data_IF_273099074820
#
_entry.id   IF_273099074820
#
_cell.length_a   1.000
_cell.length_b   1.000
_cell.length_c   1.000
_cell.angle_alpha   90.00
_cell.angle_beta   90.00
_cell.angle_gamma   90.00
#
_symmetry.space_group_name_H-M   'P 1'
#
loop_
_entity.id
_entity.type
_entity.pdbx_description
1 polymer ?
#
# COMPACT_ATOMS: atom_id res chain seq x y z
N UNK A 1 -21.17 -6.76 -15.18
CA UNK A 1 -19.49 -6.46 -15.15
C UNK A 1 -19.45 -5.51 -14.72
N UNK A 2 -18.08 -5.73 -13.91
CA UNK A 2 -16.95 -4.72 -12.80
C UNK A 2 -16.52 -3.84 -14.28
N UNK A 3 -16.95 -2.81 -14.82
CA UNK A 3 -16.06 -2.01 -15.47
C UNK A 3 -14.99 -1.84 -14.72
N UNK A 4 -13.72 -1.90 -15.51
CA UNK A 4 -12.65 -1.12 -14.97
C UNK A 4 -12.61 -0.28 -14.31
N UNK A 5 -11.75 0.01 -13.05
CA UNK A 5 -11.59 1.70 -12.15
C UNK A 5 -10.79 2.47 -12.76
N UNK A 6 -11.23 3.48 -13.24
CA UNK A 6 -10.39 4.43 -13.64
C UNK A 6 -9.02 4.57 -12.93
N UNK A 7 -7.43 5.06 -12.92
CA UNK A 7 -6.59 5.34 -12.01
C UNK A 7 -6.80 6.05 -11.29
N UNK A 8 -7.59 6.84 -11.12
CA UNK A 8 -7.92 7.75 -9.75
C UNK A 8 -9.38 7.68 -10.19
N UNK A 9 -10.15 6.44 -9.17
CA UNK A 9 -11.67 6.94 -9.24
C UNK A 9 -11.82 8.10 -7.92
N UNK A 10 -13.76 7.92 -7.47
CA UNK A 10 -13.51 8.84 -6.36
C UNK A 10 -12.91 8.48 -5.28
N UNK A 11 -12.48 9.81 -4.65
CA UNK A 11 -11.98 9.09 -3.03
C UNK A 11 -12.87 9.72 -2.42
N UNK A 12 -13.10 8.91 -1.07
CA UNK A 12 -13.82 9.51 0.09
C UNK A 12 -12.77 9.07 1.00
N UNK A 13 -13.52 9.82 2.26
CA UNK A 13 -12.82 10.00 3.38
C UNK A 13 -14.19 9.70 4.84
N UNK A 14 -14.00 8.46 5.27
CA UNK A 14 -14.84 8.45 7.02
C UNK A 14 -13.77 9.25 7.92
N UNK A 15 -14.32 10.66 8.32
CA UNK A 15 -13.77 11.05 9.68
C UNK A 15 -12.66 11.94 9.40
N UNK A 16 -11.62 12.00 10.19
CA UNK A 16 -10.45 13.28 9.46
C UNK A 16 -9.51 12.58 8.64
N UNK A 17 -9.25 13.11 7.46
CA UNK A 17 -8.03 12.79 6.41
C UNK A 17 -7.07 12.63 7.31
N UNK A 18 -6.22 11.57 6.99
CA UNK A 18 -4.58 11.70 7.29
C UNK A 18 -3.75 11.43 5.84
N UNK A 19 -4.42 10.36 5.37
CA UNK A 19 -3.39 10.34 3.79
C UNK A 19 -4.08 10.84 2.59
N UNK A 20 -5.11 11.08 3.12
CA UNK A 20 -5.85 12.12 1.73
C UNK A 20 -6.41 13.53 2.19
N UNK A 21 -5.20 14.12 2.91
CA UNK A 21 -5.24 15.68 3.45
C UNK A 21 -4.90 16.20 2.18
N UNK A 22 -5.92 17.52 2.20
CA UNK A 22 -5.56 18.01 0.84
C UNK A 22 -6.08 17.86 -0.65
N UNK A 23 -6.38 16.18 -0.57
CA UNK A 23 -7.36 16.18 -1.83
C UNK A 23 -8.19 16.66 -2.09
N UNK A 24 -8.99 17.68 -1.45
CA UNK A 24 -9.99 18.34 -1.59
C UNK A 24 -9.45 19.99 -2.02
N UNK A 25 -8.11 20.06 -1.82
CA UNK A 25 -7.53 21.42 -2.43
C UNK A 25 -6.98 21.54 -4.12
N UNK A 26 -6.42 20.44 -4.19
CA UNK A 26 -5.80 20.27 -5.43
C UNK A 26 -5.93 19.04 -6.14
N UNK A 27 -6.19 18.33 -7.57
CA UNK A 27 -5.92 17.56 -7.87
C UNK A 27 -4.53 16.67 -7.95
N UNK A 28 -3.35 16.97 -7.70
CA UNK A 28 -2.17 16.55 -7.28
C UNK A 28 -1.47 17.50 -6.23
N UNK A 29 -0.86 17.14 -5.34
CA UNK A 29 -0.19 17.62 -3.94
C UNK A 29 1.06 17.61 -4.99
N UNK A 30 1.55 18.68 -5.19
CA UNK A 30 3.03 18.97 -5.66
C UNK A 30 3.86 19.00 -4.39
N UNK A 31 5.24 19.53 -4.52
CA UNK A 31 6.13 19.10 -3.21
C UNK A 31 5.37 20.54 -2.48
N UNK A 32 4.99 21.76 -3.28
CA UNK A 32 4.94 22.68 -2.50
C UNK A 32 3.65 22.72 -1.99
N UNK A 33 2.69 22.26 -2.41
CA UNK A 33 1.24 22.34 -1.45
C UNK A 33 1.56 20.83 -0.59
N UNK A 34 2.29 19.87 -1.11
CA UNK A 34 2.44 18.90 0.12
C UNK A 34 2.82 19.51 1.56
N UNK A 35 3.66 20.12 1.02
CA UNK A 35 4.77 20.95 2.30
C UNK A 35 3.46 22.04 3.23
N UNK A 36 2.91 22.82 2.19
CA UNK A 36 2.15 23.73 2.90
C UNK A 36 0.79 22.63 3.91
N UNK A 37 -0.13 21.63 3.21
CA UNK A 37 -0.90 20.72 3.87
C UNK A 37 -0.15 19.84 4.75
N UNK A 38 1.04 19.03 5.08
CA UNK A 38 1.49 17.97 5.83
C UNK A 38 2.94 18.28 6.45
N UNK A 39 3.84 19.80 6.45
CA UNK A 39 4.52 20.80 7.05
C UNK A 39 5.63 19.14 6.47
N UNK A 40 7.13 20.43 7.07
CA UNK A 40 8.39 19.35 6.56
C UNK A 40 8.44 18.03 7.56
N UNK A 41 8.90 17.43 7.28
CA UNK A 41 9.59 16.28 8.29
C UNK A 41 10.87 16.79 9.33
N UNK A 42 10.85 15.96 10.21
CA UNK A 42 11.94 16.08 10.80
C UNK A 42 12.99 14.38 10.77
N UNK A 43 14.56 14.21 10.65
CA UNK A 43 15.53 13.04 10.64
C UNK A 43 14.93 12.44 11.68
N UNK A 44 14.93 10.80 11.73
CA UNK A 44 14.04 9.85 12.49
C UNK A 44 15.78 9.03 12.72
N UNK A 45 16.14 8.87 13.45
CA UNK A 45 16.94 7.58 14.01
C UNK A 45 16.21 6.06 13.33
N UNK A 46 17.29 5.46 13.21
CA UNK A 46 16.52 3.96 12.88
C UNK A 46 15.86 3.23 13.61
N UNK A 47 16.43 3.20 15.28
CA UNK A 47 15.58 2.72 16.25
C UNK A 47 14.49 3.97 16.77
N UNK A 48 14.25 4.71 16.87
CA UNK A 48 13.20 5.84 17.15
C UNK A 48 11.92 5.38 16.18
N UNK A 49 12.33 5.36 14.65
CA UNK A 49 11.56 4.85 13.38
C UNK A 49 11.18 3.66 14.04
N UNK A 50 11.71 2.42 13.99
CA UNK A 50 10.97 1.45 14.59
C UNK A 50 10.55 1.64 15.91
N UNK A 51 11.02 2.30 16.75
CA UNK A 51 9.74 2.23 18.06
C UNK A 51 8.50 2.69 17.83
N UNK A 52 8.71 4.03 16.81
CA UNK A 52 7.10 4.49 16.30
C UNK A 52 6.28 3.37 15.50
N UNK A 53 6.97 2.76 14.77
CA UNK A 53 6.18 1.82 14.00
C UNK A 53 5.68 1.06 14.72
N UNK A 54 6.62 0.24 15.32
CA UNK A 54 5.92 -0.29 16.48
C UNK A 54 4.52 -0.20 17.89
N UNK A 55 4.75 1.54 17.98
CA UNK A 55 3.71 2.07 18.85
C UNK A 55 2.97 2.07 18.16
N UNK A 56 2.35 2.51 16.34
CA UNK A 56 1.49 1.97 16.44
C UNK A 56 0.84 1.36 15.34
N UNK A 57 1.58 0.03 15.60
CA UNK A 57 1.13 -1.03 14.97
C UNK A 57 1.22 -1.33 13.62
N UNK A 58 2.15 -0.56 12.76
CA UNK A 58 2.23 -0.22 11.47
C UNK A 58 2.72 -1.65 10.99
N UNK A 59 1.81 -2.30 9.98
CA UNK A 59 1.81 -3.52 9.30
C UNK A 59 2.29 -3.25 7.47
N UNK A 60 2.54 -3.88 7.46
CA UNK A 60 2.57 -3.69 5.74
C UNK A 60 1.36 -3.72 4.94
N UNK A 61 0.72 -3.01 4.61
CA UNK A 61 -0.56 -2.58 3.57
C UNK A 61 -0.34 -3.14 2.19
N UNK A 62 0.39 -4.06 1.80
CA UNK A 62 0.50 -4.60 0.51
C UNK A 62 -0.46 -6.43 0.96
N UNK A 63 -1.06 -6.34 1.90
CA UNK A 63 -1.43 -7.79 1.65
C UNK A 63 -1.05 -9.20 3.08
N UNK A 64 0.88 -9.10 2.83
CA UNK A 64 1.14 -9.44 3.81
C UNK A 64 0.92 -9.28 5.35
N UNK A 65 0.98 -8.05 5.55
CA UNK A 65 0.79 -7.60 7.28
C UNK A 65 2.05 -7.96 7.96
N UNK A 66 3.50 -7.55 7.51
CA UNK A 66 4.51 -8.17 8.10
C UNK A 66 4.74 -6.77 9.04
N UNK A 67 5.26 -6.82 10.21
CA UNK A 67 5.44 -5.40 11.13
C UNK A 67 6.62 -4.90 10.33
N UNK A 68 6.54 -3.57 10.23
CA UNK A 68 7.35 -2.42 9.44
C UNK A 68 8.71 -2.79 10.67
N UNK A 69 8.50 -2.32 11.89
CA UNK A 69 9.49 -1.84 12.78
C UNK A 69 10.59 -3.38 13.01
N UNK A 70 10.09 -4.14 12.60
CA UNK A 70 11.01 -5.79 12.74
C UNK A 70 11.40 -5.94 11.41
N UNK A 71 10.98 -5.49 9.81
CA UNK A 71 11.36 -5.19 9.26
C UNK A 71 12.91 -4.20 8.84
N UNK A 72 12.30 -3.34 9.42
CA UNK A 72 13.29 -2.08 9.62
C UNK A 72 14.99 -3.32 10.22
N UNK A 73 14.57 -3.12 11.68
CA UNK A 73 15.79 -3.70 12.36
C UNK A 73 16.03 -4.63 11.86
N UNK A 74 15.75 -5.99 11.43
CA UNK A 74 16.13 -7.02 10.11
C UNK A 74 16.53 -6.60 9.39
N UNK A 75 16.93 -5.29 8.08
CA UNK A 75 17.71 -4.93 7.35
C UNK A 75 18.82 -3.96 7.77
N UNK A 76 18.81 -3.44 8.64
CA UNK A 76 19.68 -2.51 9.64
C UNK A 76 21.06 -3.90 10.14
N UNK A 77 20.15 -4.35 10.90
CA UNK A 77 21.22 -5.48 11.19
C UNK A 77 21.69 -6.50 10.12
N UNK A 78 21.20 -6.74 9.04
CA UNK A 78 21.95 -6.91 8.01
C UNK A 78 22.85 -6.56 6.98
N UNK A 79 22.56 -4.79 7.00
CA UNK A 79 23.67 -3.98 6.95
C UNK A 79 24.80 -3.43 7.59
N UNK A 80 24.66 -3.79 8.96
CA UNK A 80 25.69 -3.85 9.60
C UNK A 80 26.60 -4.95 9.54
N UNK A 81 26.34 -6.49 9.27
CA UNK A 81 26.85 -7.37 9.90
C UNK A 81 27.68 -7.71 7.97
N UNK A 82 26.76 -7.26 7.12
CA UNK A 82 27.74 -7.20 5.61
C UNK A 82 28.54 -6.38 5.31
N UNK A 83 28.57 -4.75 6.12
CA UNK A 83 29.71 -3.56 5.65
C UNK A 83 28.61 -3.24 4.42
N UNK A 84 27.18 -3.56 3.86
CA UNK A 84 26.61 -2.81 2.44
C UNK A 84 25.69 -2.00 3.03
N UNK A 85 25.79 -1.01 2.64
CA UNK A 85 24.65 0.03 2.66
C UNK A 85 22.97 -0.70 2.29
N UNK A 86 22.50 -0.28 2.63
CA UNK A 86 20.81 -1.26 2.08
C UNK A 86 20.23 -0.06 0.98
N UNK A 87 19.18 -0.81 0.39
CA UNK A 87 18.43 -0.19 -0.60
C UNK A 87 17.21 -0.16 0.27
N UNK A 88 16.47 0.90 -0.32
CA UNK A 88 15.04 1.07 0.03
C UNK A 88 14.38 1.34 -0.95
N UNK A 89 13.25 0.25 -1.28
CA UNK A 89 12.38 0.02 -2.12
C UNK A 89 10.92 0.47 -1.75
N UNK A 90 10.30 1.46 -2.83
CA UNK A 90 9.14 1.60 -2.51
C UNK A 90 8.21 0.48 -3.53
N UNK A 91 7.20 -0.02 -2.99
CA UNK A 91 6.43 -1.08 -4.26
C UNK A 91 5.11 -0.22 -4.25
N UNK A 92 4.85 0.52 -5.28
CA UNK A 92 3.41 0.96 -6.05
C UNK A 92 2.77 -0.06 -6.73
N UNK A 93 3.63 -0.90 -7.16
CA UNK A 93 3.02 -2.06 -8.10
C UNK A 93 1.51 -2.51 -7.75
N UNK A 94 0.16 -2.23 -8.07
CA UNK A 94 -1.18 -2.53 -8.64
C UNK A 94 -1.40 -3.02 -9.53
N UNK A 95 -1.17 -4.49 -9.50
CA UNK A 95 -1.60 -5.18 -10.47
C UNK A 95 -2.90 -6.06 -10.77
N UNK A 96 -3.55 -6.25 -8.77
CA UNK A 96 -5.02 -6.72 -8.95
C UNK A 96 -5.90 -5.05 -9.64
N UNK A 97 -7.25 -5.86 -10.48
CA UNK A 97 -8.27 -5.34 -11.21
C UNK A 97 -8.92 -4.20 -9.71
N UNK A 98 -8.98 -5.10 -8.76
CA UNK A 98 -9.96 -4.62 -7.63
C UNK A 98 -8.91 -3.66 -6.44
N UNK A 99 -7.92 -3.21 -6.70
CA UNK A 99 -7.21 -2.52 -6.10
C UNK A 99 -6.88 -0.98 -6.96
N UNK A 100 -6.80 -0.01 -6.09
CA UNK A 100 -6.72 1.48 -6.03
C UNK A 100 -6.28 2.23 -5.67
N UNK A 101 -5.87 2.02 -4.12
CA UNK A 101 -5.35 2.44 -3.24
C UNK A 101 -4.15 3.07 -3.47
N UNK A 102 -3.00 2.23 -3.83
CA UNK A 102 -1.70 2.98 -3.96
C UNK A 102 -1.41 3.84 -5.23
N UNK A 103 -1.95 3.09 -6.54
CA UNK A 103 -2.14 4.33 -7.62
C UNK A 103 -2.64 5.38 -7.34
N UNK A 104 -3.50 5.74 -6.65
CA UNK A 104 -4.18 6.83 -6.01
C UNK A 104 -3.42 7.40 -5.36
N UNK A 105 -2.60 7.12 -4.34
CA UNK A 105 -1.68 8.06 -3.54
C UNK A 105 -0.60 8.25 -4.60
N UNK A 106 0.02 7.15 -5.56
CA UNK A 106 0.86 7.56 -6.51
C UNK A 106 0.56 9.06 -7.30
N UNK A 107 -0.61 9.19 -8.07
CA UNK A 107 -1.19 10.14 -8.46
C UNK A 107 -1.57 11.07 -7.77
N UNK A 108 -1.78 11.25 -6.25
CA UNK A 108 -2.37 12.49 -5.46
C UNK A 108 -1.33 12.99 -5.01
N UNK A 109 -1.03 12.29 -3.99
CA UNK A 109 0.18 12.41 -3.01
C UNK A 109 1.33 11.57 -3.04
N UNK A 110 2.29 11.69 -4.23
CA UNK A 110 3.81 11.20 -4.21
C UNK A 110 4.38 11.38 -3.24
N UNK A 111 4.48 12.59 -2.97
CA UNK A 111 5.39 13.48 -1.81
C UNK A 111 4.79 12.62 -0.76
N UNK A 112 4.23 12.09 -0.17
CA UNK A 112 3.68 12.09 1.06
C UNK A 112 4.63 10.31 1.49
N UNK A 113 4.23 9.77 0.20
CA UNK A 113 5.07 8.72 0.20
C UNK A 113 6.34 8.68 0.21
N UNK A 114 7.04 9.61 -0.56
CA UNK A 114 8.66 9.69 -0.85
C UNK A 114 9.16 10.48 0.78
N UNK A 115 8.55 10.93 1.12
CA UNK A 115 8.87 11.23 2.96
C UNK A 115 8.78 10.16 3.50
N UNK A 116 7.84 8.73 3.80
CA UNK A 116 8.27 8.05 4.70
C UNK A 116 9.15 6.70 4.24
N UNK A 117 9.74 7.11 2.78
CA UNK A 117 10.83 6.44 2.64
C UNK A 117 12.27 7.16 1.93
N UNK A 118 12.15 8.47 2.26
CA UNK A 118 13.18 8.87 2.48
C UNK A 118 13.47 9.23 4.11
N UNK A 119 12.73 8.89 4.81
CA UNK A 119 12.66 9.38 6.45
C UNK A 119 13.46 7.91 6.86
N UNK A 120 13.18 6.65 6.11
CA UNK A 120 13.57 5.18 6.23
C UNK A 120 15.25 4.89 5.64
N UNK A 121 15.14 5.33 4.37
CA UNK A 121 16.47 5.66 3.89
C UNK A 121 17.61 6.31 4.50
N UNK A 122 17.16 7.75 5.10
CA UNK A 122 18.20 8.03 5.89
C UNK A 122 18.38 7.71 7.05
N UNK A 123 17.54 7.04 7.86
CA UNK A 123 17.58 6.31 9.08
C UNK A 123 17.94 4.95 8.95
N UNK A 124 18.55 4.70 7.59
CA UNK A 124 19.36 3.27 7.54
C UNK A 124 20.75 3.70 6.73
N UNK A 125 21.02 4.99 6.33
CA UNK A 125 22.24 5.05 5.39
C UNK A 125 21.83 4.78 4.35
N UNK A 126 20.99 4.59 3.69
CA UNK A 126 20.46 4.11 2.62
C UNK A 126 21.01 5.47 1.30
N UNK A 127 21.34 4.90 0.41
CA UNK A 127 21.71 5.87 -1.06
C UNK A 127 21.31 5.72 -2.24
N UNK A 128 20.84 4.53 -2.22
CA UNK A 128 19.57 4.42 -3.53
C UNK A 128 18.02 3.86 -2.70
N UNK A 129 16.87 4.69 -3.90
CA UNK A 129 15.66 4.93 -3.45
C UNK A 129 15.11 4.28 -4.55
N UNK A 130 14.53 3.00 -5.04
CA UNK A 130 13.30 2.57 -5.84
C UNK A 130 12.26 2.62 -5.72
N UNK A 131 11.56 3.27 -6.90
CA UNK A 131 10.07 3.23 -6.87
C UNK A 131 9.59 2.44 -7.75
N UNK A 132 8.78 1.32 -7.55
CA UNK A 132 8.44 -0.05 -8.26
C UNK A 132 7.06 0.46 -8.81
N UNK A 133 6.63 0.64 -10.54
CA UNK A 133 4.78 1.14 -10.36
C UNK A 133 4.95 0.61 -11.11
N UNK A 134 3.69 -0.04 -11.42
CA UNK A 134 3.01 -0.73 -12.72
C UNK A 134 2.42 0.40 -14.16
N UNK A 135 1.93 1.57 -13.80
CA UNK A 135 0.79 2.41 -14.57
C UNK A 135 1.24 3.50 -14.93
N UNK A 136 1.33 3.86 -16.34
CA UNK A 136 1.74 5.04 -16.89
C UNK A 136 1.72 6.67 -16.12
N UNK A 137 0.52 6.44 -15.42
CA UNK A 137 -0.04 7.40 -14.76
C UNK A 137 1.23 7.79 -13.71
N UNK A 138 0.84 6.68 -12.54
CA UNK A 138 1.86 6.66 -12.08
C UNK A 138 3.15 7.06 -11.95
N UNK A 139 3.64 5.95 -13.20
CA UNK A 139 5.62 6.37 -13.29
C UNK A 139 5.56 8.22 -13.72
N UNK A 140 4.58 8.68 -14.09
CA UNK A 140 4.88 10.27 -14.61
C UNK A 140 4.50 11.11 -13.48
N UNK A 141 4.01 10.75 -12.76
CA UNK A 141 3.37 11.09 -11.10
C UNK A 141 4.50 11.08 -10.31
N UNK A 142 5.05 10.46 -10.43
CA UNK A 142 6.34 9.66 -9.34
C UNK A 142 7.49 9.98 -9.99
N UNK A 143 7.95 10.53 -11.19
CA UNK A 143 8.92 10.96 -12.05
C UNK A 143 8.94 12.72 -11.79
N UNK A 144 7.58 12.93 -11.89
CA UNK A 144 7.49 14.94 -11.24
C UNK A 144 7.61 15.37 -10.31
N UNK A 145 7.49 13.93 -9.06
CA UNK A 145 7.35 14.19 -7.20
C UNK A 145 8.84 13.84 -7.09
N UNK A 146 9.82 13.12 -7.82
CA UNK A 146 11.39 13.21 -7.69
C UNK A 146 12.22 14.08 -8.37
N UNK A 147 11.43 14.82 -9.58
CA UNK A 147 12.25 15.99 -10.19
C UNK A 147 11.82 17.63 -9.32
N UNK A 148 10.87 17.39 -8.52
CA UNK A 148 10.04 18.49 -7.39
C UNK A 148 11.10 18.19 -6.41
N UNK A 149 11.71 16.75 -5.90
CA UNK A 149 12.45 16.88 -5.23
C UNK A 149 14.18 17.20 -5.07
N UNK A 150 14.40 17.40 -6.29
CA UNK A 150 16.13 17.68 -7.09
C UNK A 150 16.47 15.83 -7.08
N UNK A 151 15.94 14.83 -6.84
CA UNK A 151 16.04 13.96 -6.54
C UNK A 151 16.63 13.09 -8.36
N UNK A 152 17.56 12.61 -8.57
CA UNK A 152 17.74 11.62 -9.84
C UNK A 152 18.58 10.20 -9.48
N UNK A 153 18.95 9.72 -10.91
CA UNK A 153 20.20 8.44 -10.67
C UNK A 153 21.47 9.16 -10.99
N UNK A 154 21.14 10.36 -11.46
CA UNK A 154 22.77 10.71 -11.41
C UNK A 154 24.03 10.29 -10.73
N UNK A 155 25.01 10.11 -10.86
CA UNK A 155 26.44 9.92 -9.89
C UNK A 155 26.76 11.02 -9.17
N UNK A 156 27.24 10.84 -7.91
CA UNK A 156 27.25 12.29 -7.40
C UNK A 156 26.66 12.42 -6.55
N UNK A 157 25.44 12.40 -6.49
CA UNK A 157 24.43 12.46 -5.18
C UNK A 157 23.90 11.85 -4.29
N UNK A 158 24.03 12.41 -3.04
CA UNK A 158 23.96 11.63 -1.51
C UNK A 158 23.16 10.40 -1.97
N UNK A 159 21.69 10.45 -2.36
CA UNK A 159 20.59 9.59 -2.71
C UNK A 159 20.39 9.51 -3.88
N UNK A 160 20.59 8.61 -4.48
CA UNK A 160 20.05 8.15 -6.12
C UNK A 160 18.45 7.73 -5.68
N UNK A 161 17.88 8.04 -6.60
CA UNK A 161 16.10 7.61 -6.59
C UNK A 161 16.31 7.74 -8.29
N UNK A 162 15.89 6.39 -8.66
CA UNK A 162 15.15 5.87 -10.05
C UNK A 162 13.13 5.05 -9.32
N UNK A 163 12.81 5.59 -11.20
CA UNK A 163 11.71 4.62 -11.15
C UNK A 163 11.81 3.62 -12.12
N UNK A 164 10.67 1.98 -11.46
CA UNK A 164 10.94 0.82 -12.29
C UNK A 164 9.49 0.61 -12.90
N UNK A 165 9.35 0.36 -13.90
CA UNK A 165 7.89 0.21 -14.45
C UNK A 165 8.02 -1.52 -14.32
N UNK A 166 7.12 -2.29 -13.54
CA UNK A 166 6.90 -3.47 -13.37
C UNK A 166 5.25 -4.07 -14.51
N UNK A 167 5.43 -4.81 -15.51
CA UNK A 167 4.10 -5.33 -16.21
C UNK A 167 3.10 -5.18 -14.87
N UNK A 168 2.00 -5.31 -15.61
CA UNK A 168 0.35 -4.96 -14.98
C UNK A 168 -0.23 -6.49 -14.81
N UNK A 169 0.59 -7.20 -14.14
CA UNK A 169 0.24 -8.33 -13.86
C UNK A 169 0.17 -8.82 -11.79
N UNK A 170 -0.56 -9.49 -11.70
CA UNK A 170 -0.49 -9.38 -9.96
C UNK A 170 0.63 -10.41 -9.48
N UNK A 171 1.48 -10.89 -10.09
CA UNK A 171 1.89 -11.67 -9.56
C UNK A 171 3.49 -10.63 -9.69
N UNK A 172 3.69 -9.55 -10.51
CA UNK A 172 4.49 -8.49 -10.36
C UNK A 172 4.93 -7.69 -9.09
N UNK A 173 3.83 -7.58 -8.34
CA UNK A 173 3.62 -6.94 -7.17
C UNK A 173 4.13 -7.68 -5.94
N UNK A 174 4.50 -8.66 -6.43
CA UNK A 174 5.17 -9.71 -5.28
C UNK A 174 6.46 -9.34 -5.10
N UNK A 175 6.69 -9.17 -3.58
CA UNK A 175 7.78 -8.34 -3.07
C UNK A 175 9.52 -9.34 -4.14
N UNK A 176 8.92 -10.42 -4.08
CA UNK A 176 10.39 -10.76 -4.53
C UNK A 176 10.54 -10.90 -6.10
N UNK A 177 9.49 -10.81 -7.05
CA UNK A 177 9.66 -10.61 -8.15
C UNK A 177 9.62 -9.09 -8.26
N UNK A 178 9.14 -8.14 -7.77
CA UNK A 178 9.48 -6.49 -7.44
C UNK A 178 11.54 -6.37 -7.72
N UNK A 179 11.85 -7.23 -6.55
CA UNK A 179 13.09 -7.11 -6.69
C UNK A 179 13.88 -7.49 -7.58
N UNK A 180 13.45 -8.85 -8.27
CA UNK A 180 14.33 -9.39 -9.87
C UNK A 180 13.89 -8.43 -10.95
N UNK A 181 12.87 -7.90 -11.11
CA UNK A 181 12.59 -6.54 -12.15
C UNK A 181 13.40 -5.22 -11.76
N UNK A 182 13.58 -4.93 -10.69
CA UNK A 182 14.30 -3.78 -10.13
C UNK A 182 15.88 -4.44 -10.52
N UNK A 183 16.37 -5.10 -10.32
CA UNK A 183 17.93 -6.51 -10.72
C UNK A 183 18.07 -6.33 -12.17
N UNK A 184 16.79 -6.12 -13.30
CA UNK A 184 16.81 -5.99 -14.55
C UNK A 184 16.36 -7.77 -15.53
N UNK A 185 15.85 -8.71 -14.13
CA UNK A 185 14.91 -9.43 -14.68
C UNK A 185 13.66 -9.31 -14.68
N UNK A 186 12.89 -10.94 -14.97
CA UNK A 186 11.42 -10.95 -15.34
C UNK A 186 11.25 -10.51 -14.37
N UNK A 187 10.26 -9.93 -14.02
CA UNK A 187 8.95 -9.76 -13.00
C UNK A 187 8.12 -10.98 -12.32
N UNK A 188 9.17 -11.89 -12.13
CA UNK A 188 8.63 -13.07 -11.50
C UNK A 188 9.23 -13.71 -10.64
N UNK A 189 8.40 -14.45 -9.47
CA UNK A 189 9.05 -14.83 -8.35
C UNK A 189 10.03 -15.78 -8.96
N UNK A 190 11.23 -16.06 -8.13
CA UNK A 190 12.27 -16.56 -8.27
C UNK A 190 12.04 -18.04 -7.66
N UNK A 191 12.62 -19.23 -8.52
CA UNK A 191 12.01 -20.63 -7.69
C UNK A 191 12.74 -20.50 -6.21
N UNK A 192 13.74 -20.26 -5.95
CA UNK A 192 14.35 -20.12 -4.45
C UNK A 192 14.39 -18.61 -3.96
N UNK A 193 13.27 -18.51 -2.58
CA UNK A 193 13.09 -17.20 -2.04
C UNK A 193 14.61 -16.48 -1.42
N UNK A 194 15.12 -15.45 -1.45
CA UNK A 194 16.07 -14.87 -0.58
C UNK A 194 14.66 -14.23 0.10
N UNK A 195 15.21 -13.93 1.63
CA UNK A 195 14.42 -12.84 2.04
C UNK A 195 15.04 -11.13 1.90
N UNK A 196 14.65 -10.45 1.27
CA UNK A 196 15.07 -9.07 0.79
C UNK A 196 15.71 -8.68 1.70
N UNK A 197 15.46 -8.80 3.13
CA UNK A 197 15.60 -8.26 4.13
C UNK A 197 17.32 -8.51 4.32
N UNK A 198 18.00 -9.47 3.71
CA UNK A 198 19.24 -10.36 3.90
C UNK A 198 19.86 -9.98 2.39
N UNK A 199 19.37 -10.28 1.07
CA UNK A 199 19.51 -10.15 0.34
C UNK A 199 18.72 -9.38 -0.83
N UNK A 200 18.88 -8.59 -1.41
CA UNK A 200 17.94 -7.74 -2.62
C UNK A 200 18.45 -7.47 -3.78
N UNK A 201 18.28 -5.83 -3.73
CA UNK A 201 18.35 -5.34 -4.72
C UNK A 201 19.88 -5.27 -4.88
N UNK A 202 20.68 -5.29 -6.45
CA UNK A 202 21.89 -5.90 -6.19
C UNK A 202 22.91 -6.68 -5.29
N UNK A 203 22.10 -7.85 -5.00
CA UNK A 203 22.42 -8.69 -3.59
C UNK A 203 22.61 -7.37 -2.22
N UNK A 204 22.40 -6.49 -1.98
CA UNK A 204 22.40 -5.69 -0.89
C UNK A 204 21.05 -5.64 -0.24
N UNK A 205 21.33 -5.82 1.41
CA UNK A 205 19.91 -5.62 2.61
C UNK A 205 18.89 -4.75 1.79
N UNK A 206 17.76 -5.25 1.42
CA UNK A 206 16.48 -4.23 0.62
C UNK A 206 15.85 -3.93 2.00
N UNK A 207 15.08 -2.82 2.09
CA UNK A 207 14.17 -2.32 2.79
C UNK A 207 12.76 -2.37 1.55
N UNK A 208 12.24 -3.33 1.66
CA UNK A 208 11.22 -2.88 0.71
C UNK A 208 9.80 -2.99 1.50
N UNK A 209 8.91 -2.19 0.95
CA UNK A 209 7.86 -1.91 1.35
C UNK A 209 6.88 -1.02 0.26
N UNK A 210 5.46 -1.25 0.85
CA UNK A 210 3.81 -0.93 -0.45
C UNK A 210 3.71 0.70 -0.12
N UNK A 211 3.80 1.51 -1.19
CA UNK A 211 3.59 2.54 -1.00
C UNK A 211 2.47 2.89 0.32
N UNK A 212 1.30 2.59 0.43
CA UNK A 212 0.64 3.23 1.42
C UNK A 212 1.20 3.06 3.08
N UNK A 213 1.74 1.91 3.17
CA UNK A 213 2.96 1.72 4.29
C UNK A 213 4.22 3.04 4.63
N UNK A 214 4.45 3.20 3.84
CA UNK A 214 5.36 4.32 3.65
C UNK A 214 4.51 5.77 3.95
N UNK A 215 3.91 5.96 3.29
CA UNK A 215 2.75 7.11 3.56
C UNK A 215 2.04 7.14 5.26
N UNK A 216 2.02 6.11 5.50
CA UNK A 216 1.18 6.35 6.93
C UNK A 216 2.75 6.10 7.38
N UNK A 217 3.81 6.06 7.74
CA UNK A 217 5.23 6.22 8.17
C UNK A 217 5.22 7.95 8.50
N UNK A 218 5.28 8.60 7.51
CA UNK A 218 5.38 10.18 7.09
C UNK A 218 4.20 10.84 7.82
N UNK A 219 3.37 10.38 8.06
CA UNK A 219 1.96 10.51 8.91
C UNK A 219 2.50 10.34 10.58
N UNK A 220 2.67 8.93 10.85
CA UNK A 220 3.07 9.24 12.23
C UNK A 220 4.49 9.66 12.44
N UNK A 221 5.11 10.04 11.95
CA UNK A 221 6.26 11.00 11.90
C UNK A 221 5.91 11.84 12.52
N UNK A 222 5.19 13.15 12.05
CA UNK A 222 4.79 14.24 12.02
C UNK A 222 3.80 13.91 13.26
N UNK A 223 2.92 13.41 13.60
CA UNK A 223 1.84 13.46 14.40
C UNK A 223 2.39 12.66 15.56
N UNK A 224 3.64 11.52 15.81
CA UNK A 224 3.92 11.38 17.19
C UNK A 224 2.98 10.04 17.61
N UNK A 225 2.98 9.03 18.03
CA UNK A 225 2.35 7.78 18.24
C UNK A 225 1.15 8.18 19.17
N UNK A 226 1.41 9.18 20.00
CA UNK A 226 -0.11 9.38 21.04
C UNK A 226 -1.47 10.49 19.63
N UNK A 227 -0.67 10.78 18.64
CA UNK A 227 -2.03 11.72 18.36
C UNK A 227 -1.91 10.97 16.95
N UNK A 228 -1.54 10.33 16.63
CA UNK A 228 -1.52 8.71 15.51
C UNK A 228 -2.89 7.71 16.41
N UNK A 229 -2.85 8.03 17.46
CA UNK A 229 -3.55 6.40 18.26
C UNK A 229 -4.99 7.30 18.71
N UNK A 230 -5.30 8.42 18.29
CA UNK A 230 -6.69 8.60 18.66
C UNK A 230 -7.19 8.10 17.50
N UNK A 231 -7.00 8.29 16.23
CA UNK A 231 -8.10 8.09 15.45
C UNK A 231 -7.87 6.19 15.13
N UNK A 232 -8.69 5.13 14.73
CA UNK A 232 -8.78 4.18 14.75
C UNK A 232 -9.27 3.22 16.09
N UNK A 233 -9.09 1.90 16.05
CA UNK A 233 -9.28 1.15 17.02
C UNK A 233 -8.01 1.25 18.45
N UNK A 234 -8.00 0.65 19.43
CA UNK A 234 -6.63 1.24 20.29
C UNK A 234 -5.50 -0.06 19.96
N UNK A 235 -5.89 -1.46 18.98
CA UNK A 235 -5.18 -2.35 19.23
C UNK A 235 -4.22 -2.26 17.27
N UNK A 236 -5.79 -1.45 16.02
CA UNK A 236 -4.88 -1.27 14.95
C UNK A 236 -5.09 0.17 14.84
N UNK A 237 -4.36 1.02 15.52
CA UNK A 237 -4.70 2.56 15.06
C UNK A 237 -4.42 3.34 13.76
N UNK A 238 -4.57 4.64 13.73
CA UNK A 238 -4.79 5.13 12.25
C UNK A 238 -5.92 5.10 11.53
N UNK A 239 -5.94 5.19 10.28
CA UNK A 239 -6.87 4.49 8.85
C UNK A 239 -6.09 3.60 8.31
N UNK A 240 -6.87 3.46 7.31
CA UNK A 240 -6.71 2.27 5.96
C UNK A 240 -7.57 3.11 4.81
N UNK A 241 -6.73 2.91 4.03
CA UNK A 241 -7.41 3.01 2.46
C UNK A 241 -8.22 1.34 2.12
N UNK A 242 -9.31 1.56 1.83
CA UNK A 242 -9.76 0.74 0.98
C UNK A 242 -10.27 1.05 -0.67
N UNK A 243 -10.32 0.15 -1.10
CA UNK A 243 -10.72 0.26 -2.59
C UNK A 243 -12.39 -0.41 -2.94
N UNK A 244 -13.07 -0.27 -3.05
CA UNK A 244 -14.56 -0.72 -2.64
C UNK A 244 -14.99 -0.45 -4.36
N UNK A 245 -15.46 -1.97 -4.91
CA UNK A 245 -16.33 -1.95 -6.17
C UNK A 245 -16.93 -3.38 -5.97
N UNK A 246 -17.31 -3.86 -7.67
CA UNK A 246 -18.20 -5.53 -7.61
C UNK A 246 -19.51 -4.55 -7.42
N UNK A 247 -20.60 -4.46 -6.99
CA UNK A 247 -21.60 -4.89 -6.99
C UNK A 247 -22.35 -3.74 -6.22
N UNK A 248 -21.69 -2.34 -6.43
CA UNK A 248 -21.68 -0.94 -5.59
C UNK A 248 -22.04 -0.14 -6.72
N UNK A 249 -23.29 0.95 -6.49
CA UNK A 249 -23.03 1.79 -7.37
C UNK A 249 -22.51 3.49 -7.97
N UNK A 250 -21.12 3.11 -6.88
CA UNK A 250 -20.02 3.98 -6.83
C UNK A 250 -18.79 3.38 -6.64
N UNK A 251 -18.14 2.77 -7.02
CA UNK A 251 -16.97 2.25 -6.96
C UNK A 251 -15.71 3.58 -6.71
N UNK A 252 -15.19 3.16 -6.17
CA UNK A 252 -14.11 4.21 -4.76
C UNK A 252 -13.13 3.91 -4.21
N UNK A 253 -12.06 5.04 -4.13
CA UNK A 253 -11.09 4.61 -2.91
C UNK A 253 -11.93 5.45 -1.76
N UNK A 254 -11.63 4.63 -0.74
CA UNK A 254 -12.20 5.18 0.52
C UNK A 254 -11.18 5.20 1.82
N UNK A 255 -10.90 6.03 2.05
CA UNK A 255 -9.39 6.22 4.00
C UNK A 255 -10.81 6.00 4.81
N UNK A 256 -10.75 5.01 5.79
CA UNK A 256 -11.21 4.65 6.98
C UNK A 256 -10.71 4.53 8.34
N UNK A 257 -11.00 5.04 9.16
CA UNK A 257 -10.69 4.81 10.76
C UNK A 257 -11.02 3.34 11.19
N UNK A 258 -9.67 2.51 11.32
CA UNK A 258 -10.39 1.13 11.68
C UNK A 258 -11.08 1.38 13.02
N UNK A 259 -11.98 -0.15 13.07
CA UNK A 259 -13.40 0.08 13.84
C UNK A 259 -14.34 0.61 13.35
N UNK A 260 -14.62 1.30 12.00
CA UNK A 260 -15.88 1.72 11.30
C UNK A 260 -16.66 0.45 11.33
N UNK A 261 -17.76 0.48 11.20
CA UNK A 261 -18.61 -0.78 10.87
C UNK A 261 -18.15 -0.70 9.16
N UNK A 262 -17.84 -2.27 8.09
CA UNK A 262 -17.97 -2.44 7.32
C UNK A 262 -19.27 -2.25 6.22
N UNK A 263 -20.45 -2.47 6.68
CA UNK A 263 -22.04 -2.38 6.59
C UNK A 263 -21.54 -0.88 6.15
N UNK A 264 -21.26 0.05 7.07
CA UNK A 264 -21.35 1.65 6.63
C UNK A 264 -20.63 1.93 5.38
N UNK A 265 -19.14 1.39 5.34
CA UNK A 265 -18.66 1.75 4.03
C UNK A 265 -18.91 0.95 2.57
N UNK A 266 -19.48 -0.06 3.21
CA UNK A 266 -20.36 -0.99 1.74
C UNK A 266 -21.89 0.46 1.37
N UNK A 267 -22.74 0.91 2.47
CA UNK A 267 -23.34 2.08 2.19
C UNK A 267 -22.82 3.62 1.52
N UNK A 268 -21.94 3.55 1.97
CA UNK A 268 -21.59 4.52 1.35
C UNK A 268 -21.25 4.79 -0.66
N UNK A 269 -20.52 3.48 -0.70
CA UNK A 269 -20.35 3.13 -2.09
C UNK A 269 -21.73 2.73 -2.76
N UNK A 270 -22.63 2.65 -2.13
CA UNK A 270 -24.09 2.44 -2.58
C UNK A 270 -24.44 0.55 -3.11
N UNK A 271 -23.43 0.15 -2.07
CA UNK A 271 -23.88 -1.66 -2.45
C UNK A 271 -25.66 -1.75 -1.76
N UNK A 272 -25.70 -3.20 -2.28
CA UNK A 272 -27.16 -3.64 -1.72
C UNK A 272 -27.17 -3.59 -0.11
N UNK A 273 -28.19 -3.28 0.41
CA UNK A 273 -28.05 -3.30 1.98
C UNK A 273 -28.31 -4.65 2.57
N UNK A 274 -28.25 -5.29 1.94
CA UNK A 274 -27.70 -7.09 2.12
C UNK A 274 -27.12 -7.86 0.73
N UNK A 275 -25.75 -7.75 0.66
CA UNK A 275 -25.42 -8.10 -0.65
C UNK A 275 -25.53 -9.99 -0.30
N UNK A 276 -24.94 -10.67 -0.89
CA UNK A 276 -24.96 -12.35 -1.07
C UNK A 276 -23.51 -12.02 -0.24
N UNK A 277 -22.48 -11.75 0.14
CA UNK A 277 -21.46 -12.02 0.03
C UNK A 277 -20.70 -10.84 0.04
N UNK A 278 -18.97 -10.89 0.63
CA UNK A 278 -17.88 -9.56 0.71
C UNK A 278 -16.90 -10.79 0.22
N UNK A 279 -16.30 -10.29 -1.06
CA UNK A 279 -14.80 -10.63 -0.89
C UNK A 279 -13.62 -9.50 -0.42
N UNK A 280 -13.05 -9.83 0.95
CA UNK A 280 -12.47 -9.14 1.51
C UNK A 280 -10.84 -9.68 1.25
N UNK A 281 -10.26 -8.01 1.18
CA UNK A 281 -8.80 -8.64 0.78
C UNK A 281 -7.74 -8.86 -0.24
N UNK A 282 -8.94 -8.64 -1.20
CA UNK A 282 -8.64 -8.91 -2.81
C UNK A 282 -8.97 -10.33 -3.59
N UNK A 283 -8.24 -10.45 -4.47
CA UNK A 283 -8.89 -11.70 -5.36
C UNK A 283 -8.35 -12.79 -4.75
N UNK A 284 -7.07 -13.09 -3.49
CA UNK A 284 -6.52 -13.87 -2.86
C UNK A 284 -6.58 -13.94 -1.65
N UNK A 285 -7.93 -12.86 -1.11
CA UNK A 285 -8.83 -13.05 -0.21
C UNK A 285 -10.28 -14.29 0.27
N UNK A 286 -10.86 -13.50 1.06
CA UNK A 286 -11.50 -14.62 1.64
C UNK A 286 -13.10 -13.82 1.32
N UNK A 287 -14.12 -14.53 1.13
CA UNK A 287 -15.53 -14.42 0.79
C UNK A 287 -15.82 -14.58 2.38
N UNK A 288 -16.64 -13.58 2.61
CA UNK A 288 -17.86 -13.68 4.14
C UNK A 288 -19.13 -13.45 3.45
N UNK A 289 -20.00 -13.70 4.31
CA UNK A 289 -21.50 -14.23 3.89
C UNK A 289 -21.81 -12.62 4.54
N UNK A 290 -23.22 -12.64 4.04
CA UNK A 290 -23.95 -11.02 4.77
C UNK A 290 -24.19 -11.06 5.82
N UNK A 291 -23.85 -12.00 7.09
CA UNK A 291 -24.61 -11.78 8.86
C UNK A 291 -23.23 -11.69 9.12
N UNK A 292 -21.58 -11.94 8.61
CA UNK A 292 -20.53 -12.02 9.15
C UNK A 292 -19.86 -10.44 8.86
N UNK A 293 -20.42 -9.90 7.29
CA UNK A 293 -20.33 -9.01 6.81
C UNK A 293 -20.97 -8.12 7.53
N UNK A 294 -22.57 -7.98 8.12
CA UNK A 294 -23.42 -6.73 9.08
C UNK A 294 -22.39 -6.65 9.98
N UNK A 295 -21.80 -7.37 10.76
CA UNK A 295 -21.02 -7.53 12.45
C UNK A 295 -19.56 -7.45 11.78
N UNK A 296 -19.15 -7.27 10.80
CA UNK A 296 -17.65 -7.27 10.76
C UNK A 296 -17.35 -5.33 10.90
N UNK A 297 -16.31 -4.99 11.46
CA UNK A 297 -15.73 -4.04 11.41
C UNK A 297 -14.81 -3.67 10.84
N UNK A 298 -14.02 -2.82 10.19
CA UNK A 298 -13.22 -2.87 9.10
C UNK A 298 -11.53 -2.90 10.09
N UNK A 299 -11.52 -4.12 10.37
CA UNK A 299 -9.96 -4.00 11.06
C UNK A 299 -9.01 -5.71 10.83
N UNK A 300 -8.00 -5.57 10.68
CA UNK A 300 -7.24 -7.04 10.45
C UNK A 300 -8.29 -8.03 11.53
N UNK A 301 -8.33 -7.33 12.46
CA UNK A 301 -8.73 -8.73 13.77
C UNK A 301 -10.13 -8.97 13.80
N UNK A 302 -11.35 -8.44 13.16
CA UNK A 302 -12.43 -8.15 12.63
C UNK A 302 -12.92 -9.19 11.99
N UNK A 303 -11.79 -8.74 10.39
CA UNK A 303 -12.12 -9.75 9.61
C UNK A 303 -11.87 -10.78 9.31
N UNK A 304 -10.31 -10.82 10.36
CA UNK A 304 -10.14 -12.43 10.04
C UNK A 304 -10.98 -13.46 11.20
N UNK A 305 -11.83 -12.58 11.76
CA UNK A 305 -12.82 -13.35 12.93
C UNK A 305 -14.11 -13.57 11.96
N UNK A 306 -14.13 -12.61 11.21
CA UNK A 306 -15.75 -12.80 10.21
C UNK A 306 -15.38 -13.98 9.04
N UNK A 307 -13.60 -14.42 9.25
CA UNK A 307 -13.38 -15.14 7.90
C UNK A 307 -12.87 -15.13 7.37
N UNK A 308 -12.79 -13.42 7.03
CA UNK A 308 -12.34 -12.49 5.81
C UNK A 308 -10.78 -12.34 6.11
N UNK A 309 -10.26 -11.30 4.99
CA UNK A 309 -9.07 -10.93 5.59
C UNK A 309 -9.22 -9.05 4.95
N UNK A 310 -8.19 -8.32 5.78
CA UNK A 310 -7.86 -6.98 5.23
C UNK A 310 -7.67 -6.75 4.05
N UNK A 311 -6.16 -7.69 4.30
CA UNK A 311 -5.53 -8.21 2.93
C UNK A 311 -4.94 -6.37 2.20
N UNK A 312 -5.14 -6.39 0.95
CA UNK A 312 -4.55 -5.05 0.30
C UNK A 312 -5.68 -4.05 0.37
N UNK A 313 -6.69 -4.05 0.99
CA UNK A 313 -7.72 -3.56 1.17
C UNK A 313 -8.97 -3.05 0.13
N UNK A 314 -8.70 -4.08 -0.65
CA UNK A 314 -10.28 -4.57 -1.61
C UNK A 314 -11.61 -4.96 -0.70
N UNK A 315 -12.62 -4.71 -1.25
CA UNK A 315 -13.46 -5.18 -0.72
C UNK A 315 -14.78 -4.77 -1.92
N UNK A 316 -15.33 -6.46 -2.50
CA UNK A 316 -16.27 -6.50 -3.48
C UNK A 316 -17.50 -7.31 -2.67
N UNK A 317 -18.42 -6.53 -2.94
CA UNK A 317 -19.65 -6.95 -2.48
C UNK A 317 -20.37 -7.78 -3.95
N UNK A 318 -20.84 -8.75 -3.60
CA UNK A 318 -22.02 -9.55 -4.70
C UNK A 318 -23.27 -9.04 -4.63
N UNK A 319 -24.08 -8.81 -5.26
CA UNK A 319 -25.38 -7.83 -5.43
C UNK A 319 -26.09 -9.03 -5.62
N UNK A 320 -27.49 -9.34 -5.71
CA UNK A 320 -28.62 -10.38 -5.98
C UNK A 320 -28.47 -10.99 -7.06
N UNK A 321 -28.37 -9.84 -8.14
CA UNK A 321 -28.37 -10.67 -9.59
C UNK A 321 -26.86 -11.41 -10.01
N UNK A 322 -26.18 -11.47 -9.02
CA UNK A 322 -24.52 -12.30 -9.64
C UNK A 322 -24.75 -13.74 -9.02
N UNK A 323 -24.21 -14.62 -9.82
CA UNK A 323 -23.95 -15.90 -9.01
C UNK A 323 -22.72 -16.36 -8.44
N UNK A 324 -22.68 -15.99 -7.11
CA UNK A 324 -21.51 -16.41 -6.30
C UNK A 324 -19.92 -17.45 -6.73
N UNK A 325 -21.07 -18.60 -6.91
CA UNK A 325 -20.24 -19.24 -8.29
C UNK A 325 -19.38 -19.08 -9.78
N UNK A 326 -20.39 -18.55 -9.84
CA UNK A 326 -20.05 -17.73 -11.34
C UNK A 326 -18.77 -16.80 -11.31
N UNK A 327 -18.92 -15.93 -10.05
CA UNK A 327 -18.18 -14.60 -9.64
C UNK A 327 -16.76 -15.40 -9.45
N UNK A 328 -16.91 -16.59 -8.45
CA UNK A 328 -15.82 -17.37 -8.14
C UNK A 328 -14.67 -17.53 -8.87
N UNK A 329 -15.81 -18.84 -10.25
CA UNK A 329 -14.97 -18.79 -10.97
C UNK A 329 -14.24 -18.14 -12.40
N UNK A 330 -14.63 -16.84 -12.10
CA UNK A 330 -14.23 -15.67 -13.02
C UNK A 330 -13.39 -15.31 -12.52
N UNK A 331 -12.93 -14.96 -10.82
CA UNK A 331 -11.63 -14.76 -10.33
C UNK A 331 -10.69 -16.01 -10.31
N UNK A 332 -11.14 -17.38 -10.41
CA UNK A 332 -10.14 -18.08 -10.33
C UNK A 332 -9.57 -18.42 -11.84
N UNK A 333 -10.13 -18.09 -12.64
CA UNK A 333 -9.85 -18.05 -14.16
C UNK A 333 -8.62 -16.75 -14.13
N UNK A 334 -9.39 -15.65 -13.44
CA UNK A 334 -8.10 -14.70 -13.68
C UNK A 334 -6.67 -14.65 -13.29
N UNK A 335 -6.77 -15.28 -11.88
CA UNK A 335 -5.88 -16.14 -11.03
C UNK A 335 -4.91 -17.59 -12.07
N UNK A 336 -5.35 -17.47 -12.53
CA UNK A 336 -4.65 -18.91 -13.48
C UNK A 336 -4.39 -18.24 -14.66
N UNK A 337 -4.95 -17.24 -15.36
CA UNK A 337 -4.32 -16.26 -15.87
C UNK A 337 -2.41 -15.78 -15.56
N UNK A 338 -2.77 -15.35 -14.31
CA UNK A 338 -1.74 -14.34 -13.14
C UNK A 338 -0.40 -15.50 -12.87
N UNK A 339 -0.90 -16.58 -12.89
CA UNK A 339 0.40 -16.82 -12.80
C UNK A 339 1.27 -17.05 -12.96
N UNK A 340 2.48 -17.58 -12.54
CA UNK A 340 4.26 -17.16 -12.70
C UNK A 340 4.49 -18.51 -13.80
N UNK A 341 3.75 -19.06 -13.60
CA UNK A 341 4.18 -20.64 -14.45
C UNK A 341 4.97 -21.75 -14.20
N UNK A 342 5.54 -21.54 -13.13
CA UNK A 342 7.15 -22.24 -12.24
C UNK A 342 6.50 -23.55 -11.74
#
# INVERSE_FOLDING_TARGET
MNVPLPDVPEVRVVGLPQLTTGFDLVERLDLAMHLKVHGPLEPMTGERLAELAEAISLRGRGGAGFPFGKKLRAVAKASIRRGVRPVVVINGSEGEPACRKDTVLLNRTPHLILDGALLAAEALGARTLVVAVTRNSTEISVRSALAERGLSDRRGQHLRARVVRTPERMVSGEASAVIRAVNGGPALPPGRRERAAESGVGGAPTLLSNAETYAQLAVAARLGSRRYGHTGLPDEPGTVLLTVSGAVARPMVIEVPTGVPLRYVLQLAGAPPLPQGVLTGGYHGNWIDAVATHDAMVSRASLAAAGGALGAGAILPIGPETCPIGESLRIANWLAAETAGQ
#
